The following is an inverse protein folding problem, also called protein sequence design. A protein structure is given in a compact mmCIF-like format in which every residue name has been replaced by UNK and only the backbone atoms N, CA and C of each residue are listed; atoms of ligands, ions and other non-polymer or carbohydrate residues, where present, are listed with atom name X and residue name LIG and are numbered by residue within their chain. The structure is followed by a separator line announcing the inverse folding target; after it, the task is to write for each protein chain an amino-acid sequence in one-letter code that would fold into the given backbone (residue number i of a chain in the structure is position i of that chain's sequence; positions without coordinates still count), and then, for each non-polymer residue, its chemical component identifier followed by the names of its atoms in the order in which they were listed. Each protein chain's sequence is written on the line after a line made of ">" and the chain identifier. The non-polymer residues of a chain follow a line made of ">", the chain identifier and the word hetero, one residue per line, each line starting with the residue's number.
data_IF_384789512122
#
_entry.id   IF_384789512122
#
_cell.length_a   1.000
_cell.length_b   1.000
_cell.length_c   1.000
_cell.angle_alpha   90.00
_cell.angle_beta   90.00
_cell.angle_gamma   90.00
#
_symmetry.space_group_name_H-M   'P 1'
#
loop_
_entity.id
_entity.type
_entity.pdbx_description
1 polymer ?
#
# COMPACT_ATOMS: atom_id res chain seq x y z
N UNK A 1 2.03 25.72 -1.77
CA UNK A 1 0.62 25.20 -1.90
C UNK A 1 1.55 23.55 -1.70
N UNK A 2 2.21 23.04 -2.78
CA UNK A 2 2.67 21.54 -2.41
C UNK A 2 3.83 20.91 -1.48
N UNK A 3 4.24 21.93 -0.91
CA UNK A 3 4.95 21.60 0.00
C UNK A 3 4.31 21.15 1.41
N UNK A 4 3.50 21.81 1.34
CA UNK A 4 2.63 22.21 2.62
C UNK A 4 2.02 20.67 2.86
N UNK A 5 1.40 20.45 1.58
CA UNK A 5 0.69 19.06 1.38
C UNK A 5 1.41 17.84 1.62
N UNK A 6 3.13 18.13 0.84
CA UNK A 6 3.73 17.17 1.11
C UNK A 6 4.33 16.72 2.33
N UNK A 7 4.18 17.39 3.25
CA UNK A 7 4.60 17.25 4.95
C UNK A 7 3.68 16.90 5.47
N UNK A 8 2.25 16.89 5.50
CA UNK A 8 1.09 16.54 5.49
C UNK A 8 1.22 14.95 5.05
N UNK A 9 1.29 15.00 3.95
CA UNK A 9 1.41 13.43 3.63
C UNK A 9 2.01 12.01 4.50
N UNK A 10 3.74 13.13 5.06
CA UNK A 10 4.68 12.54 5.19
C UNK A 10 4.27 12.14 6.88
N UNK A 11 3.29 13.51 7.25
CA UNK A 11 3.00 12.75 8.78
C UNK A 11 2.16 11.53 8.80
N UNK A 12 1.38 11.85 8.08
CA UNK A 12 0.29 11.01 7.72
C UNK A 12 0.32 9.46 7.51
N UNK A 13 1.62 9.13 6.61
CA UNK A 13 2.25 7.80 6.23
C UNK A 13 2.98 7.62 7.62
N UNK A 14 3.98 8.50 8.00
CA UNK A 14 5.00 8.04 8.96
C UNK A 14 3.28 8.05 10.75
N UNK A 15 2.36 8.38 10.75
CA UNK A 15 1.43 7.99 11.69
C UNK A 15 0.73 6.26 11.60
N UNK A 16 0.52 5.95 10.65
CA UNK A 16 -0.05 5.23 10.16
C UNK A 16 1.04 3.82 10.46
N UNK A 17 2.75 4.02 10.32
CA UNK A 17 3.27 2.94 10.62
C UNK A 17 3.22 3.16 11.86
N UNK A 18 3.69 4.38 13.02
CA UNK A 18 3.47 3.87 14.40
C UNK A 18 2.24 3.36 14.80
N UNK A 19 0.67 3.60 14.36
CA UNK A 19 -0.17 3.22 14.43
C UNK A 19 -0.04 1.83 14.04
N UNK A 20 0.31 1.27 13.88
CA UNK A 20 -0.10 -0.55 13.05
C UNK A 20 1.55 -1.08 13.59
N UNK A 21 2.62 -0.82 13.45
CA UNK A 21 3.72 -1.33 13.95
C UNK A 21 4.29 -1.34 15.19
N UNK A 22 3.80 -0.43 16.03
CA UNK A 22 4.07 -0.18 17.31
C UNK A 22 2.96 -0.11 18.46
N UNK A 23 1.50 0.37 18.09
CA UNK A 23 0.65 0.05 18.72
C UNK A 23 -0.36 -0.94 17.83
N UNK A 24 0.03 -2.06 17.21
CA UNK A 24 -0.76 -2.74 16.54
C UNK A 24 -2.30 -2.73 16.17
N UNK A 25 -2.09 -1.02 15.14
CA UNK A 25 -3.56 -0.86 14.67
C UNK A 25 -3.41 -1.80 13.46
N UNK A 26 -4.80 -2.40 12.67
CA UNK A 26 -5.10 -2.92 12.28
C UNK A 26 -4.85 -2.13 10.70
N UNK A 27 -3.94 -2.62 9.60
CA UNK A 27 -3.96 -1.95 8.57
C UNK A 27 -4.87 -1.78 7.85
N UNK A 28 -6.54 -1.89 7.74
CA UNK A 28 -7.74 -1.72 7.50
C UNK A 28 -8.12 -0.81 8.12
N UNK A 29 -7.89 -0.45 9.63
CA UNK A 29 -8.87 0.77 10.58
C UNK A 29 -7.74 2.18 10.61
N UNK A 30 -6.10 1.78 10.13
CA UNK A 30 -5.04 2.60 10.66
C UNK A 30 -5.69 4.12 10.27
N UNK A 31 -6.06 4.20 8.53
CA UNK A 31 -5.96 5.49 7.66
C UNK A 31 -6.78 6.32 8.71
N UNK A 32 -7.97 6.51 9.27
CA UNK A 32 -8.83 7.18 9.93
C UNK A 32 -8.14 8.11 11.54
N UNK A 33 -7.37 7.00 11.95
CA UNK A 33 -6.88 7.29 12.87
C UNK A 33 -5.28 8.21 12.77
N UNK A 34 -4.60 7.92 11.50
CA UNK A 34 -3.62 8.36 11.19
C UNK A 34 -4.09 9.88 10.82
N UNK A 35 -4.95 10.14 9.38
CA UNK A 35 -5.83 11.38 9.59
C UNK A 35 -5.87 12.21 10.43
N UNK A 36 -6.52 11.89 11.93
CA UNK A 36 -6.70 12.90 13.25
C UNK A 36 -5.05 12.79 13.55
N UNK A 37 -4.54 12.58 13.43
CA UNK A 37 -2.89 12.56 14.31
C UNK A 37 -1.89 13.48 13.30
N UNK A 38 -2.32 13.42 12.25
CA UNK A 38 -1.21 14.12 11.41
C UNK A 38 -1.03 15.66 11.23
N UNK A 39 -2.17 15.96 11.55
CA UNK A 39 -2.31 17.40 11.78
C UNK A 39 -1.69 17.95 13.01
N UNK A 40 -1.32 16.87 14.09
CA UNK A 40 -1.01 17.44 15.80
C UNK A 40 0.32 17.14 16.10
N UNK A 41 0.79 16.68 15.25
CA UNK A 41 1.96 15.92 14.62
C UNK A 41 3.12 17.12 14.66
N UNK A 42 3.99 17.42 15.45
CA UNK A 42 5.54 18.42 15.43
C UNK A 42 6.35 17.89 14.86
N UNK A 43 6.91 18.54 14.27
CA UNK A 43 8.28 18.17 13.30
C UNK A 43 9.63 17.32 14.37
N UNK A 44 9.57 17.76 15.52
CA UNK A 44 10.55 17.08 16.67
C UNK A 44 9.55 15.42 16.79
N UNK A 45 8.63 15.71 17.27
CA UNK A 45 7.65 14.50 17.23
C UNK A 45 7.78 13.72 15.92
N UNK A 46 7.55 14.00 14.60
CA UNK A 46 8.16 13.44 13.58
C UNK A 46 9.35 12.77 13.25
N UNK A 47 10.36 13.37 13.71
CA UNK A 47 11.66 12.99 13.36
C UNK A 47 12.03 11.79 14.31
N UNK A 48 11.04 11.56 15.68
CA UNK A 48 11.59 10.93 16.93
C UNK A 48 10.79 9.69 16.11
N UNK A 49 9.57 9.75 15.50
CA UNK A 49 8.60 8.36 14.97
C UNK A 49 9.86 7.78 13.80
N UNK A 50 10.15 8.74 13.22
CA UNK A 50 10.86 7.70 11.78
C UNK A 50 11.87 7.22 12.50
N UNK A 51 12.70 7.52 13.40
CA UNK A 51 13.99 7.28 14.05
C UNK A 51 13.66 5.75 14.65
N UNK A 52 12.73 5.97 15.51
CA UNK A 52 12.11 4.85 16.14
C UNK A 52 11.39 3.65 15.49
N UNK A 53 10.94 4.19 13.85
CA UNK A 53 10.23 3.01 12.94
C UNK A 53 11.70 2.25 12.55
N UNK A 54 12.80 2.90 12.88
CA UNK A 54 13.99 2.53 11.74
C UNK A 54 14.37 3.06 9.99
N UNK A 55 13.50 4.14 9.90
CA UNK A 55 13.52 5.01 9.07
C UNK A 55 12.77 4.64 7.76
N UNK A 56 11.30 3.92 7.82
CA UNK A 56 10.20 3.11 6.97
C UNK A 56 10.59 4.30 6.01
N UNK A 57 10.41 3.57 4.63
CA UNK A 57 10.14 3.99 3.40
C UNK A 57 8.82 4.03 2.73
N UNK A 58 7.88 3.33 2.98
CA UNK A 58 6.46 3.10 2.88
C UNK A 58 5.55 2.93 4.30
N UNK A 59 4.57 3.35 3.89
CA UNK A 59 3.40 2.74 5.05
C UNK A 59 3.27 1.53 5.03
N UNK A 60 2.18 1.17 5.28
CA UNK A 60 1.83 -0.13 5.62
C UNK A 60 1.15 -0.77 4.56
N UNK A 61 0.50 0.40 3.57
CA UNK A 61 0.12 0.49 2.25
C UNK A 61 1.06 0.67 1.24
N UNK A 62 1.67 0.58 1.60
CA UNK A 62 2.99 0.65 0.38
C UNK A 62 3.43 1.56 -0.14
N UNK A 63 3.01 3.09 -0.40
CA UNK A 63 3.24 3.95 -0.05
C UNK A 63 4.22 4.52 -0.06
N UNK A 64 5.18 5.29 -0.89
CA UNK A 64 6.03 5.81 0.03
C UNK A 64 6.53 7.25 0.60
N UNK A 65 6.67 7.01 2.03
CA UNK A 65 6.60 8.19 2.65
C UNK A 65 7.96 9.34 2.05
N UNK A 66 7.60 10.74 1.93
CA UNK A 66 8.31 11.37 1.17
C UNK A 66 9.21 11.72 2.17
N UNK A 67 10.18 12.10 1.88
CA UNK A 67 11.43 12.68 2.50
C UNK A 67 11.08 14.35 2.90
N UNK A 68 11.98 14.65 4.17
CA UNK A 68 11.57 15.86 4.76
C UNK A 68 11.29 16.94 3.53
N UNK A 69 12.58 16.93 2.21
CA UNK A 69 12.06 18.39 1.64
C UNK A 69 10.55 17.69 0.30
N UNK A 70 10.10 16.67 1.06
CA UNK A 70 8.89 16.13 0.05
C UNK A 70 9.11 15.00 -0.97
N UNK A 71 10.02 15.13 -1.50
CA UNK A 71 10.80 13.97 -2.70
C UNK A 71 10.19 12.58 -2.15
N UNK A 72 9.22 11.99 -3.42
CA UNK A 72 8.87 10.72 -3.45
C UNK A 72 9.82 10.56 -4.29
N UNK A 73 9.86 8.53 -4.31
CA UNK A 73 10.78 7.94 -5.39
C UNK A 73 9.71 7.25 -5.76
N UNK A 74 9.55 7.56 -7.71
CA UNK A 74 8.21 6.50 -8.22
C UNK A 74 9.19 5.33 -8.79
N UNK A 75 8.31 4.12 -8.24
CA UNK A 75 8.53 3.18 -8.74
C UNK A 75 7.40 2.83 -9.98
N UNK A 76 8.44 2.62 -10.92
CA UNK A 76 7.44 2.04 -12.03
C UNK A 76 6.81 0.82 -12.33
N UNK A 77 5.70 1.53 -11.66
CA UNK A 77 4.70 -0.16 -11.44
C UNK A 77 3.77 0.14 -12.39
N UNK A 78 2.89 -0.77 -12.60
CA UNK A 78 1.61 -1.37 -12.98
C UNK A 78 0.86 -1.94 -12.40
N UNK A 79 -0.49 -1.52 -12.77
CA UNK A 79 -2.21 -2.31 -12.22
C UNK A 79 -1.73 -3.87 -12.30
N UNK A 80 -1.87 -4.41 -11.21
CA UNK A 80 -2.40 -6.19 -11.57
C UNK A 80 -3.30 -6.54 -12.97
N UNK A 81 -3.84 -5.64 -12.85
CA UNK A 81 -5.03 -5.65 -14.08
C UNK A 81 -4.46 -5.94 -15.86
N UNK A 82 -2.53 -5.25 -15.58
CA UNK A 82 -2.02 -5.39 -16.88
C UNK A 82 -1.13 -6.52 -16.97
N UNK A 83 -0.85 -7.24 -16.01
CA UNK A 83 -0.41 -8.38 -15.95
C UNK A 83 -0.55 -9.30 -17.24
N UNK A 84 0.09 -10.22 -17.76
CA UNK A 84 -0.81 -11.21 -18.82
C UNK A 84 -0.63 -12.42 -18.30
N UNK A 85 -1.31 -13.43 -18.84
CA UNK A 85 -1.02 -14.60 -18.04
C UNK A 85 0.23 -15.33 -18.34
N UNK A 86 0.47 -15.88 -17.49
CA UNK A 86 1.76 -16.38 -16.96
C UNK A 86 3.28 -15.22 -16.29
N UNK A 87 2.99 -13.96 -16.32
CA UNK A 87 3.45 -12.93 -15.86
C UNK A 87 3.13 -13.01 -14.42
N UNK A 88 4.48 -12.54 -13.59
CA UNK A 88 4.60 -12.29 -12.21
C UNK A 88 4.80 -10.93 -11.83
N UNK A 89 4.88 -10.62 -10.61
CA UNK A 89 4.81 -8.98 -10.28
C UNK A 89 5.11 -9.20 -8.78
N UNK A 90 5.49 -8.25 -7.98
CA UNK A 90 5.72 -8.10 -6.81
C UNK A 90 4.32 -6.90 -6.61
N UNK A 91 3.49 -7.06 -5.65
CA UNK A 91 2.57 -5.75 -5.22
C UNK A 91 3.29 -5.04 -4.20
N UNK A 92 3.17 -3.72 -4.83
CA UNK A 92 4.17 -2.60 -4.06
C UNK A 92 3.27 -1.65 -3.64
N UNK A 93 1.96 -1.34 -3.74
CA UNK A 93 0.68 -0.53 -3.01
C UNK A 93 -0.41 -0.43 -3.42
N UNK A 94 -1.55 0.01 -3.11
CA UNK A 94 -3.19 -0.43 -3.01
C UNK A 94 -3.03 0.89 -3.04
N UNK A 95 -3.77 1.33 -4.03
CA UNK A 95 -4.73 2.55 -4.66
C UNK A 95 -5.64 2.73 -3.83
N UNK A 96 -6.05 3.55 -3.19
CA UNK A 96 -7.74 4.22 -2.09
C UNK A 96 -7.41 3.24 -0.64
N UNK A 97 -7.25 4.07 0.06
CA UNK A 97 -7.20 3.21 1.63
C UNK A 97 -8.49 2.50 1.90
N UNK A 98 -9.46 2.61 1.20
CA UNK A 98 -11.05 1.89 1.51
C UNK A 98 -10.83 0.70 2.23
N UNK A 99 -11.05 1.06 3.69
CA UNK A 99 -10.99 -0.21 4.67
C UNK A 99 -11.80 -1.30 4.09
N UNK A 100 -13.17 -1.42 3.73
CA UNK A 100 -13.56 -2.86 2.91
C UNK A 100 -12.74 -3.61 2.05
N UNK A 101 -12.38 -2.76 1.70
CA UNK A 101 -11.51 -3.24 0.16
C UNK A 101 -10.07 -3.76 0.71
N UNK A 102 -9.07 -2.84 1.54
CA UNK A 102 -8.06 -3.36 2.23
C UNK A 102 -8.69 -4.68 3.71
N UNK A 103 -9.68 -5.11 4.37
CA UNK A 103 -9.92 -5.89 4.92
C UNK A 103 -9.83 -7.37 3.89
N UNK A 104 -10.78 -7.18 2.86
CA UNK A 104 -11.03 -8.42 1.59
C UNK A 104 -9.52 -8.79 1.37
N UNK A 105 -8.72 -7.93 0.66
CA UNK A 105 -7.13 -8.17 0.06
C UNK A 105 -6.56 -8.73 1.37
N UNK A 106 -6.49 -8.15 2.60
CA UNK A 106 -5.62 -8.38 3.61
C UNK A 106 -6.73 -10.47 3.99
N UNK A 107 -7.71 -10.75 4.07
CA UNK A 107 -8.25 -11.87 4.08
C UNK A 107 -7.67 -12.95 3.16
N UNK A 108 -7.42 -12.57 1.83
CA UNK A 108 -7.02 -12.91 0.46
C UNK A 108 -5.26 -13.02 0.71
N UNK A 109 -4.78 -12.67 1.98
CA UNK A 109 -3.28 -12.47 2.02
C UNK A 109 -2.14 -11.66 1.14
N UNK A 110 -3.52 -10.83 0.44
CA UNK A 110 -2.93 -9.61 -0.83
C UNK A 110 -2.17 -8.43 0.26
N UNK A 111 -0.76 -8.18 0.50
CA UNK A 111 -0.37 -7.30 1.48
C UNK A 111 0.96 -6.62 0.11
N UNK A 112 1.24 -5.68 0.53
CA UNK A 112 2.74 -4.82 -0.28
C UNK A 112 3.84 -5.76 0.29
N UNK A 113 4.96 -6.28 -1.23
CA UNK A 113 5.87 -7.11 -0.94
C UNK A 113 5.37 -8.39 -1.10
N UNK A 114 4.29 -8.77 -1.34
CA UNK A 114 3.82 -10.57 -1.75
C UNK A 114 4.37 -10.48 -3.22
N UNK A 115 4.77 -11.54 -3.56
CA UNK A 115 4.83 -11.89 -5.02
C UNK A 115 3.71 -12.30 -5.26
N UNK A 116 2.69 -12.22 -6.81
CA UNK A 116 1.80 -12.48 -7.46
C UNK A 116 2.15 -12.92 -8.86
N UNK A 117 1.89 -14.35 -9.16
CA UNK A 117 1.81 -14.79 -10.33
C UNK A 117 -0.10 -14.46 -10.97
N UNK A 118 0.20 -13.99 -12.46
CA UNK A 118 -1.32 -14.81 -13.10
C UNK A 118 -1.42 -16.21 -13.89
N UNK A 119 -2.51 -16.80 -13.53
CA UNK A 119 -2.92 -17.88 -13.70
C UNK A 119 -3.27 -18.35 -15.06
N UNK A 120 -4.56 -17.30 -14.97
CA UNK A 120 -5.35 -16.97 -16.17
C UNK A 120 -6.15 -15.83 -15.91
N UNK A 121 -6.75 -15.22 -17.15
CA UNK A 121 -7.34 -14.19 -17.09
C UNK A 121 -8.68 -14.36 -17.86
N UNK A 122 -10.18 -13.97 -17.58
CA UNK A 122 -11.44 -14.45 -18.05
C UNK A 122 -11.49 -13.60 -19.00
N UNK A 123 -12.03 -13.87 -20.28
CA UNK A 123 -12.39 -12.67 -21.23
C UNK A 123 -13.50 -12.12 -20.64
N UNK A 124 -13.82 -10.59 -21.56
CA UNK A 124 -14.75 -9.89 -21.17
C UNK A 124 -14.70 -9.06 -19.98
N UNK A 125 -13.65 -8.93 -19.43
CA UNK A 125 -13.30 -8.29 -18.42
C UNK A 125 -13.62 -9.17 -17.33
N UNK A 126 -13.76 -10.19 -16.98
CA UNK A 126 -13.62 -11.38 -15.90
C UNK A 126 -12.55 -11.52 -14.52
N UNK A 127 -12.90 -12.21 -14.30
CA UNK A 127 -12.02 -12.22 -12.94
C UNK A 127 -10.71 -12.62 -13.36
N UNK A 128 -9.75 -12.80 -12.75
CA UNK A 128 -8.12 -12.88 -12.86
C UNK A 128 -7.52 -14.13 -11.85
N UNK A 129 -7.69 -15.06 -12.15
CA UNK A 129 -7.15 -15.78 -11.76
C UNK A 129 -5.27 -15.70 -11.27
N UNK A 130 -5.43 -15.80 -10.04
CA UNK A 130 -3.95 -15.30 -9.48
C UNK A 130 -3.40 -16.65 -8.39
N UNK A 131 -2.45 -16.89 -8.77
CA UNK A 131 -1.29 -17.30 -7.28
C UNK A 131 -0.59 -16.81 -6.83
N UNK A 132 -0.63 -16.51 -5.40
CA UNK A 132 -0.17 -15.64 -4.40
C UNK A 132 -0.37 -16.75 -2.75
N UNK A 133 0.99 -16.31 -2.30
CA UNK A 133 1.53 -17.43 -1.26
C UNK A 133 1.12 -18.95 -0.75
N UNK A 134 0.86 -19.27 -2.48
CA UNK A 134 0.83 -20.86 -2.47
C UNK A 134 -0.52 -21.52 -2.68
N UNK A 135 -1.82 -20.48 -2.71
CA UNK A 135 -2.84 -20.77 -3.01
C UNK A 135 -3.22 -19.99 -3.88
N UNK A 136 -4.16 -20.27 -5.18
CA UNK A 136 -5.07 -19.87 -6.09
C UNK A 136 -6.32 -19.32 -6.00
N UNK A 137 -6.50 -17.51 -6.09
CA UNK A 137 -7.70 -17.02 -5.94
C UNK A 137 -7.99 -16.56 -6.62
N UNK A 138 -9.19 -16.11 -6.97
CA UNK A 138 -10.10 -15.27 -8.24
C UNK A 138 -9.82 -13.70 -7.92
N UNK A 139 -9.89 -12.88 -8.46
CA UNK A 139 -9.67 -11.32 -8.44
C UNK A 139 -10.03 -10.99 -9.30
N UNK A 140 -11.50 -9.90 -8.79
CA UNK A 140 -12.54 -9.36 -9.44
C UNK A 140 -11.45 -8.12 -10.09
N UNK A 141 -11.96 -7.58 -11.83
CA UNK A 141 -10.95 -6.95 -12.34
C UNK A 141 -10.76 -5.72 -11.26
N UNK A 142 -11.61 -4.78 -10.94
CA UNK A 142 -11.69 -3.46 -10.12
C UNK A 142 -11.10 -4.08 -8.98
N UNK A 143 -10.69 -4.64 -7.98
CA UNK A 143 -9.44 -4.66 -7.03
C UNK A 143 -8.16 -4.57 -7.51
N UNK A 144 -8.11 -5.34 -8.94
CA UNK A 144 -7.25 -5.99 -9.58
C UNK A 144 -6.65 -4.21 -10.28
N UNK A 145 -7.18 -3.55 -10.58
CA UNK A 145 -7.08 -2.28 -10.73
C UNK A 145 -6.36 -1.49 -9.86
N UNK A 146 -7.10 -1.74 -8.46
CA UNK A 146 -6.45 -0.74 -7.18
C UNK A 146 -4.92 -1.55 -6.85
N UNK A 147 -4.57 -3.02 -7.50
CA UNK A 147 -3.59 -3.16 -6.79
C UNK A 147 -2.48 -2.65 -7.81
N UNK A 148 -1.16 -1.89 -7.36
CA UNK A 148 -0.13 -1.67 -8.08
C UNK A 148 0.76 -2.85 -7.95
N UNK A 149 1.48 -3.05 -8.67
CA UNK A 149 2.66 -4.00 -8.93
C UNK A 149 3.86 -3.86 -9.88
N UNK A 150 5.13 -4.44 -9.66
CA UNK A 150 6.15 -4.10 -9.85
C UNK A 150 6.42 -5.44 -10.88
N UNK A 151 6.52 -5.42 -12.00
CA UNK A 151 7.17 -6.12 -13.20
C UNK A 151 8.19 -7.14 -12.59
N UNK A 152 8.30 -8.74 -13.18
CA UNK A 152 9.29 -9.59 -12.67
C UNK A 152 9.99 -9.87 -13.98
#
# INVERSE_FOLDING_TARGET
>A
GELKARKVIRKHRLSERLLTDILGFKWDKVHEEACRLEHDISSEMEEKIEEKLGNPKTCPHGYPIPDKDGFIVQDNTVKLSELKANEKGVIISVFEENSEMLQYMGSLGLYPEIEVKIKSVAPFGGPILIKVTGSEISVGKELAEKIMVQRK
#
